data_IF_995541739819
#
_entry.id   IF_995541739819
#
_cell.length_a   1.000
_cell.length_b   1.000
_cell.length_c   1.000
_cell.angle_alpha   90.00
_cell.angle_beta   90.00
_cell.angle_gamma   90.00
#
_symmetry.space_group_name_H-M   'P 1'
#
loop_
_entity.id
_entity.type
_entity.pdbx_description
1 polymer ?
#
# COMPACT_ATOMS: atom_id res chain seq x y z
N UNK A 1 32.35 -16.82 4.88
CA UNK A 1 31.96 -17.78 3.95
C UNK A 1 31.27 -16.19 2.65
N UNK A 2 30.72 -16.10 1.93
CA UNK A 2 30.25 -15.09 1.61
C UNK A 2 28.78 -15.33 1.57
N UNK A 3 28.27 -15.14 2.32
CA UNK A 3 26.76 -15.18 3.03
C UNK A 3 25.78 -14.90 1.81
N UNK A 4 24.80 -14.78 0.73
CA UNK A 4 24.06 -13.89 0.25
C UNK A 4 23.36 -13.10 1.08
N UNK A 5 23.26 -11.68 0.66
CA UNK A 5 22.18 -10.93 1.90
C UNK A 5 20.74 -11.16 1.05
N UNK A 6 20.15 -11.27 2.51
CA UNK A 6 18.55 -11.86 1.81
C UNK A 6 18.11 -10.42 2.83
N UNK A 7 17.10 -9.98 1.69
CA UNK A 7 16.82 -8.32 1.88
C UNK A 7 15.18 -8.53 2.67
N UNK A 8 14.82 -8.77 3.50
CA UNK A 8 13.45 -8.22 4.45
C UNK A 8 13.23 -6.88 4.37
N UNK A 9 13.58 -5.68 4.17
CA UNK A 9 13.48 -4.33 4.80
C UNK A 9 12.92 -3.60 3.46
N UNK A 10 12.73 -4.68 2.05
CA UNK A 10 11.72 -3.81 1.28
C UNK A 10 11.02 -4.64 0.31
N UNK A 11 9.64 -4.56 0.38
CA UNK A 11 8.41 -4.55 -0.49
C UNK A 11 8.17 -4.22 -1.80
N UNK A 12 9.63 -4.85 -2.31
CA UNK A 12 9.31 -4.38 -4.08
C UNK A 12 9.40 -5.52 -4.75
N UNK A 13 8.50 -5.84 -6.00
CA UNK A 13 8.22 -7.02 -6.74
C UNK A 13 9.77 -7.21 -7.36
N UNK A 14 9.87 -8.86 -7.45
CA UNK A 14 11.36 -8.87 -7.88
C UNK A 14 11.45 -8.92 -9.76
N UNK A 15 12.51 -8.24 -10.16
CA UNK A 15 12.77 -8.02 -11.35
C UNK A 15 12.16 -8.70 -12.49
N UNK A 16 12.59 -10.12 -12.29
CA UNK A 16 12.20 -11.13 -12.63
C UNK A 16 10.93 -11.29 -13.16
N UNK A 17 9.61 -10.13 -12.67
CA UNK A 17 7.83 -10.55 -13.08
C UNK A 17 8.14 -9.43 -13.79
N UNK A 18 8.38 -8.53 -14.48
CA UNK A 18 8.15 -7.46 -15.59
C UNK A 18 7.58 -8.33 -16.47
N UNK A 19 6.38 -7.80 -16.95
CA UNK A 19 6.19 -8.40 -18.61
C UNK A 19 7.41 -7.33 -19.79
N UNK A 20 8.52 -7.12 -19.91
CA UNK A 20 9.15 -6.24 -20.83
C UNK A 20 8.72 -6.37 -22.27
N UNK A 21 8.41 -7.62 -22.87
CA UNK A 21 8.28 -7.58 -23.87
C UNK A 21 6.66 -7.26 -24.35
N UNK A 22 6.06 -7.42 -23.33
CA UNK A 22 4.61 -6.70 -23.85
C UNK A 22 4.47 -5.55 -23.27
N UNK A 23 5.44 -4.93 -22.48
CA UNK A 23 5.50 -3.26 -22.34
C UNK A 23 6.32 -2.83 -23.27
N UNK A 24 7.43 -3.65 -24.20
CA UNK A 24 7.87 -3.00 -25.24
C UNK A 24 6.52 -2.73 -26.11
N UNK A 25 5.67 -3.85 -26.66
CA UNK A 25 4.96 -3.78 -27.87
C UNK A 25 3.94 -2.90 -27.37
N UNK A 26 3.59 -2.83 -26.23
CA UNK A 26 2.12 -1.72 -25.79
C UNK A 26 2.79 -0.73 -26.14
N UNK A 27 3.98 0.28 -25.76
CA UNK A 27 4.74 1.23 -25.86
C UNK A 27 4.41 1.70 -27.40
N UNK A 28 5.03 0.73 -28.37
CA UNK A 28 5.14 0.90 -29.88
C UNK A 28 4.15 1.14 -30.20
N UNK A 29 2.97 0.38 -29.68
CA UNK A 29 1.44 0.51 -30.24
C UNK A 29 0.90 1.70 -30.11
N UNK A 30 0.96 2.41 -28.72
CA UNK A 30 0.61 3.49 -28.13
C UNK A 30 0.70 4.60 -28.80
N UNK A 31 2.12 5.00 -29.36
CA UNK A 31 3.25 5.94 -29.91
C UNK A 31 3.04 5.92 -31.20
N UNK A 32 2.12 4.71 -31.58
CA UNK A 32 2.07 5.00 -33.26
C UNK A 32 0.66 5.24 -33.29
N UNK A 33 -0.43 5.40 -32.57
CA UNK A 33 -1.39 5.09 -32.58
C UNK A 33 -1.82 6.65 -32.00
N UNK A 34 -1.09 7.42 -31.07
CA UNK A 34 -1.37 8.89 -30.49
C UNK A 34 -0.27 9.49 -30.04
N UNK A 35 0.73 9.35 -30.52
CA UNK A 35 2.43 9.43 -30.45
C UNK A 35 2.27 11.35 -30.34
N UNK A 36 1.09 12.07 -30.81
CA UNK A 36 1.34 13.50 -30.59
C UNK A 36 0.58 13.71 -29.63
N UNK A 37 -0.33 13.09 -29.03
CA UNK A 37 -1.11 12.99 -27.72
C UNK A 37 0.01 12.60 -26.58
N UNK A 38 0.60 12.23 -26.62
CA UNK A 38 1.30 11.17 -25.73
C UNK A 38 2.50 11.79 -25.46
N UNK A 39 2.96 12.67 -26.31
CA UNK A 39 4.10 13.28 -26.58
C UNK A 39 4.09 15.26 -26.12
N UNK A 40 2.78 15.35 -25.63
CA UNK A 40 2.41 16.62 -25.17
C UNK A 40 1.60 16.89 -23.86
N UNK A 41 1.60 18.03 -23.59
CA UNK A 41 1.18 17.98 -22.22
C UNK A 41 -0.44 17.90 -22.27
N UNK A 42 -0.90 17.62 -21.23
CA UNK A 42 -2.37 17.07 -20.83
C UNK A 42 -2.26 17.63 -19.57
N UNK A 43 -4.29 18.28 -19.23
CA UNK A 43 -4.16 18.09 -17.65
C UNK A 43 -4.86 16.99 -17.39
N UNK A 44 -4.75 16.59 -16.21
CA UNK A 44 -5.82 15.07 -15.55
C UNK A 44 -5.32 13.64 -15.90
N UNK A 45 -4.75 13.37 -17.21
CA UNK A 45 -4.36 12.03 -17.69
C UNK A 45 -4.91 11.52 -19.29
N UNK A 46 -4.26 10.66 -19.63
CA UNK A 46 -4.62 10.47 -21.18
C UNK A 46 -5.89 9.51 -21.18
N UNK A 47 -6.75 10.59 -21.93
CA UNK A 47 -8.10 10.18 -21.60
C UNK A 47 -8.73 8.58 -21.75
N UNK A 48 -7.91 7.76 -22.96
CA UNK A 48 -8.67 6.07 -23.08
C UNK A 48 -8.41 5.51 -22.06
N UNK A 49 -7.23 6.41 -21.09
CA UNK A 49 -6.59 5.49 -19.81
C UNK A 49 -7.88 5.69 -18.73
N UNK A 50 -8.11 7.35 -18.84
CA UNK A 50 -9.36 7.61 -18.01
C UNK A 50 -10.10 6.96 -18.02
N UNK A 51 -10.93 6.59 -19.26
CA UNK A 51 -12.54 6.59 -19.04
C UNK A 51 -11.89 4.69 -19.17
N UNK A 52 -11.33 3.97 -19.49
CA UNK A 52 -11.11 2.66 -19.32
C UNK A 52 -11.30 2.52 -17.56
N UNK A 53 -10.55 3.45 -16.76
CA UNK A 53 -10.50 3.27 -15.41
C UNK A 53 -12.29 3.69 -15.17
N UNK A 54 -12.93 4.47 -15.62
CA UNK A 54 -14.10 4.87 -15.29
C UNK A 54 -15.26 3.54 -15.59
N UNK A 55 -14.68 2.82 -16.54
CA UNK A 55 -15.91 1.78 -16.45
C UNK A 55 -15.64 1.01 -15.57
N UNK A 56 -14.39 0.31 -14.92
CA UNK A 56 -13.87 -0.60 -13.90
C UNK A 56 -14.62 -0.29 -13.02
N UNK A 57 -14.84 0.81 -12.76
CA UNK A 57 -15.63 1.65 -11.11
C UNK A 57 -17.33 1.55 -11.50
N UNK A 58 -17.92 1.82 -12.70
CA UNK A 58 -18.79 2.14 -13.23
C UNK A 58 -18.98 3.82 -12.91
N UNK A 59 -17.79 4.56 -12.93
CA UNK A 59 -18.54 5.85 -12.77
C UNK A 59 -18.00 6.93 -14.58
N UNK A 60 -18.01 8.12 -14.38
CA UNK A 60 -17.96 8.77 -15.38
C UNK A 60 -16.56 9.49 -15.11
N UNK A 61 -15.73 9.22 -16.55
CA UNK A 61 -14.44 9.75 -16.57
C UNK A 61 -14.05 11.16 -15.79
N UNK A 62 -15.02 11.95 -15.52
CA UNK A 62 -15.09 13.59 -14.77
C UNK A 62 -14.53 12.80 -13.18
N UNK A 63 -14.92 11.36 -12.65
CA UNK A 63 -14.49 10.91 -11.17
C UNK A 63 -13.42 10.39 -11.29
N UNK A 64 -12.72 10.48 -12.17
CA UNK A 64 -11.05 9.81 -12.34
C UNK A 64 -9.75 10.91 -12.79
N UNK A 65 -8.95 10.68 -11.70
CA UNK A 65 -7.37 11.30 -11.97
C UNK A 65 -6.30 10.42 -12.10
N UNK A 66 -5.42 10.73 -13.09
CA UNK A 66 -4.53 9.64 -12.47
C UNK A 66 -3.25 10.35 -12.17
N UNK A 67 -2.04 10.18 -11.36
CA UNK A 67 -1.56 10.79 -11.21
C UNK A 67 0.24 9.94 -11.59
N UNK A 68 1.32 10.40 -10.85
CA UNK A 68 2.87 9.93 -11.31
C UNK A 68 2.84 8.86 -10.24
N UNK A 69 1.99 8.14 -9.34
CA UNK A 69 1.94 7.12 -8.38
C UNK A 69 0.75 7.06 -7.47
N UNK A 70 0.18 6.28 -6.68
CA UNK A 70 -0.97 6.32 -6.03
C UNK A 70 -0.72 7.69 -4.66
N UNK A 71 1.11 6.96 -3.72
CA UNK A 71 1.43 7.90 -3.29
C UNK A 71 1.53 9.36 -3.89
N UNK A 72 1.89 9.95 -4.93
CA UNK A 72 1.62 11.51 -5.61
C UNK A 72 0.05 11.76 -5.36
N UNK A 73 -0.87 10.92 -5.34
CA UNK A 73 -2.34 11.74 -5.39
C UNK A 73 -2.62 11.42 -3.96
N UNK A 74 -2.08 10.72 -2.88
CA UNK A 74 -2.37 10.57 -1.47
C UNK A 74 -1.46 12.16 -0.84
N UNK A 75 -0.45 12.49 -1.81
CA UNK A 75 0.12 13.96 -1.23
C UNK A 75 -0.89 15.20 -1.93
N UNK A 76 -1.66 15.05 -3.43
CA UNK A 76 -2.36 16.07 -3.72
C UNK A 76 -3.25 16.27 -2.54
N UNK A 77 -4.16 14.85 -2.22
CA UNK A 77 -5.32 14.81 -1.61
C UNK A 77 -5.22 15.44 -0.17
N UNK A 78 -4.23 15.59 0.39
CA UNK A 78 -3.38 15.71 1.73
C UNK A 78 -3.23 17.09 1.33
N UNK A 79 -2.69 17.96 0.36
CA UNK A 79 -2.61 19.11 -0.03
C UNK A 79 -3.81 19.93 0.08
N UNK A 80 -4.71 19.49 -0.69
CA UNK A 80 -5.81 20.00 -0.82
C UNK A 80 -6.75 19.82 0.60
N UNK A 81 -6.81 18.92 0.93
CA UNK A 81 -8.41 18.70 1.88
C UNK A 81 -7.90 18.76 3.51
N UNK A 82 -6.07 18.29 3.30
CA UNK A 82 -6.19 18.97 5.20
C UNK A 82 -5.45 20.38 5.18
N UNK A 83 -5.59 20.96 6.30
CA UNK A 83 -5.00 22.15 6.89
C UNK A 83 -4.43 22.42 7.61
N UNK A 84 -2.92 23.01 7.72
CA UNK A 84 -1.93 23.01 8.55
C UNK A 84 -2.91 23.19 10.25
N UNK A 85 -2.76 21.82 10.71
CA UNK A 85 -3.07 21.74 12.20
C UNK A 85 -4.42 21.38 12.46
N UNK A 86 -5.11 21.25 11.25
CA UNK A 86 -6.39 19.77 11.09
C UNK A 86 -5.54 18.34 11.42
N UNK A 87 -6.68 17.29 12.76
CA UNK A 87 -6.23 16.25 12.57
C UNK A 87 -6.59 15.32 11.71
N UNK A 88 -5.68 14.61 11.18
CA UNK A 88 -5.67 13.50 10.22
C UNK A 88 -5.59 12.29 10.91
N UNK A 89 -6.50 11.15 10.67
CA UNK A 89 -6.54 9.66 11.42
C UNK A 89 -5.76 8.83 10.47
N UNK A 90 -4.45 8.02 10.87
CA UNK A 90 -4.11 6.72 10.12
C UNK A 90 -4.20 5.75 11.05
N UNK A 91 -4.00 4.37 9.98
CA UNK A 91 -3.78 2.91 11.33
C UNK A 91 -2.39 2.98 11.94
N UNK A 92 -2.45 2.72 12.83
CA UNK A 92 -1.50 2.44 13.94
C UNK A 92 -0.50 1.18 13.96
N UNK A 93 -0.26 0.13 13.44
CA UNK A 93 1.05 0.80 11.88
C UNK A 93 0.38 1.15 10.77
N UNK A 94 0.76 2.10 10.27
CA UNK A 94 0.69 2.61 9.16
C UNK A 94 1.88 3.04 7.89
N UNK A 95 1.60 2.73 6.80
CA UNK A 95 2.22 3.06 5.62
C UNK A 95 3.70 4.83 6.07
N UNK A 96 4.15 4.22 6.32
CA UNK A 96 5.46 5.03 6.80
C UNK A 96 5.60 6.92 5.76
N UNK A 97 5.04 6.45 4.80
CA UNK A 97 5.23 7.62 3.74
C UNK A 97 3.74 8.65 3.94
N UNK A 98 2.76 7.74 3.88
CA UNK A 98 1.81 8.84 3.90
C UNK A 98 2.26 9.11 5.28
N UNK A 99 2.11 8.98 6.50
CA UNK A 99 2.83 9.77 7.69
C UNK A 99 3.63 10.54 7.54
N UNK A 100 4.77 10.11 6.92
CA UNK A 100 5.23 11.65 6.41
C UNK A 100 4.72 12.69 5.64
N UNK A 101 3.85 12.48 4.64
CA UNK A 101 3.37 13.46 4.20
C UNK A 101 2.21 14.28 5.09
N UNK A 102 1.67 13.92 5.83
CA UNK A 102 0.73 14.19 7.16
C UNK A 102 1.36 14.90 8.07
N UNK A 103 2.72 14.65 8.33
CA UNK A 103 3.74 15.45 9.33
C UNK A 103 4.16 16.76 8.08
N UNK A 104 4.39 16.63 7.04
CA UNK A 104 4.60 17.23 6.11
C UNK A 104 4.18 18.66 5.67
N UNK A 105 2.68 18.48 5.83
CA UNK A 105 1.59 19.07 6.13
C UNK A 105 1.28 19.68 7.61
N UNK A 106 2.09 19.65 8.84
CA UNK A 106 1.50 20.09 9.85
C UNK A 106 0.69 19.36 10.37
N UNK A 107 0.09 18.34 9.41
CA UNK A 107 -1.49 17.88 10.59
C UNK A 107 -1.12 17.26 11.99
N UNK A 108 -2.25 17.36 12.90
CA UNK A 108 -2.24 16.49 14.13
C UNK A 108 -2.34 15.18 13.85
N UNK A 109 -1.77 14.29 13.89
CA UNK A 109 -1.72 12.79 13.21
C UNK A 109 -2.54 12.02 14.42
N UNK A 110 -3.32 11.63 14.48
CA UNK A 110 -4.21 10.39 15.67
C UNK A 110 -3.57 9.00 14.63
N UNK A 111 -3.13 7.91 15.52
CA UNK A 111 -3.04 7.01 15.10
C UNK A 111 -4.19 5.86 16.03
N UNK A 112 -5.05 5.39 15.09
CA UNK A 112 -5.98 4.25 15.31
C UNK A 112 -5.29 2.92 15.44
N UNK A 113 -5.28 1.91 16.22
CA UNK A 113 -4.88 0.63 16.32
C UNK A 113 -5.56 -0.46 15.40
N UNK A 114 -4.99 -1.30 15.58
CA UNK A 114 -5.54 -2.19 14.49
C UNK A 114 -5.81 -3.81 15.02
N UNK A 115 -6.96 -4.34 14.79
CA UNK A 115 -7.25 -5.23 15.14
C UNK A 115 -6.58 -6.37 14.22
N UNK A 116 -7.44 -8.07 14.30
CA UNK A 116 -6.53 -8.62 13.38
C UNK A 116 -7.58 -9.04 11.84
N UNK A 117 -8.44 -8.18 12.15
CA UNK A 117 -9.54 -7.80 11.36
C UNK A 117 -9.59 -5.86 10.62
N UNK A 118 -9.02 -4.95 10.84
CA UNK A 118 -8.63 -4.25 10.65
C UNK A 118 -8.79 -2.89 11.33
N UNK A 119 -9.50 -1.80 10.92
CA UNK A 119 -9.50 -1.03 12.25
C UNK A 119 -9.89 -0.87 13.56
N UNK A 120 -9.68 -0.96 14.63
CA UNK A 120 -10.22 -0.93 15.76
C UNK A 120 -11.12 0.06 15.82
N UNK A 121 -12.57 -0.35 15.72
CA UNK A 121 -13.44 0.96 15.61
C UNK A 121 -14.06 1.79 17.24
N UNK A 122 -13.65 1.21 18.20
CA UNK A 122 -13.65 1.31 19.59
C UNK A 122 -13.09 2.54 19.09
N UNK A 123 -11.66 2.18 19.33
CA UNK A 123 -10.66 3.48 19.58
C UNK A 123 -10.66 4.58 18.09
N UNK A 124 -11.46 4.22 17.35
CA UNK A 124 -12.06 4.97 16.46
C UNK A 124 -12.72 5.73 16.79
N UNK A 125 -14.21 5.49 17.37
CA UNK A 125 -15.55 6.56 17.68
C UNK A 125 -14.56 7.37 18.96
N UNK A 126 -14.14 6.38 19.68
CA UNK A 126 -13.29 7.33 21.17
C UNK A 126 -12.51 8.70 20.67
N UNK A 127 -11.27 8.44 19.29
CA UNK A 127 -10.74 8.88 18.64
C UNK A 127 -11.57 10.32 18.40
N UNK A 128 -12.59 10.28 17.59
CA UNK A 128 -13.90 10.87 16.77
C UNK A 128 -14.51 12.13 18.32
N UNK A 129 -14.95 11.39 19.49
CA UNK A 129 -15.44 12.43 20.60
C UNK A 129 -14.27 13.38 20.73
N UNK A 130 -13.15 13.01 20.60
CA UNK A 130 -11.88 14.24 20.34
C UNK A 130 -11.86 15.31 19.75
N UNK A 131 -12.24 15.35 18.60
CA UNK A 131 -12.33 16.11 17.67
C UNK A 131 -12.46 15.27 15.84
N UNK A 132 -13.42 15.56 15.20
CA UNK A 132 -13.54 15.42 13.66
C UNK A 132 -12.07 15.53 12.65
N UNK A 133 -11.59 14.61 12.02
CA UNK A 133 -10.47 14.76 10.96
C UNK A 133 -10.70 15.21 9.99
N UNK A 134 -10.33 15.73 9.47
CA UNK A 134 -10.44 16.57 7.74
C UNK A 134 -10.20 15.58 6.94
N UNK A 135 -9.09 14.52 7.36
CA UNK A 135 -8.85 12.90 6.39
C UNK A 135 -8.40 11.72 7.91
N UNK A 136 -9.21 10.77 6.93
CA UNK A 136 -9.14 9.52 7.54
C UNK A 136 -7.83 8.62 6.64
N UNK A 137 -6.95 8.08 6.60
CA UNK A 137 -6.01 7.36 5.53
C UNK A 137 -6.00 5.97 5.66
N UNK A 138 -6.68 5.13 5.25
CA UNK A 138 -6.96 3.30 5.32
C UNK A 138 -5.84 2.86 4.45
N UNK A 139 -5.67 1.70 4.59
CA UNK A 139 -5.28 1.14 3.48
C UNK A 139 -5.91 -0.87 3.90
N UNK A 140 -7.30 -0.85 3.20
CA UNK A 140 -8.13 -1.95 3.58
C UNK A 140 -7.73 -3.05 3.05
N UNK A 141 -6.97 -3.52 2.16
CA UNK A 141 -7.14 -4.40 1.96
C UNK A 141 -5.19 -4.99 2.07
N UNK A 142 -5.26 -5.74 2.59
CA UNK A 142 -3.69 -6.36 2.78
C UNK A 142 -2.21 -5.44 3.11
N UNK A 143 -3.52 -4.83 4.38
CA UNK A 143 -2.25 -3.50 4.68
C UNK A 143 -1.43 -3.41 5.07
N UNK A 144 -0.23 -2.75 4.96
CA UNK A 144 0.62 -2.61 4.94
C UNK A 144 1.17 -1.14 6.42
N UNK A 145 2.31 -2.17 7.10
CA UNK A 145 2.67 -3.20 7.37
C UNK A 145 1.82 -4.25 7.73
N UNK A 146 0.68 -4.78 8.51
CA UNK A 146 0.61 -5.23 8.65
C UNK A 146 0.36 -6.62 7.82
N UNK A 147 -0.43 -6.10 6.70
CA UNK A 147 -1.30 -7.44 5.88
C UNK A 147 -2.67 -7.81 5.90
N UNK A 148 -3.32 -7.39 6.94
CA UNK A 148 -4.47 -7.88 7.82
C UNK A 148 -5.60 -7.08 6.42
N UNK A 149 -7.06 -7.46 6.09
CA UNK A 149 -7.82 -7.05 5.64
C UNK A 149 -8.88 -6.54 6.75
N UNK A 150 -9.74 -5.41 6.38
CA UNK A 150 -10.70 -4.84 7.10
C UNK A 150 -12.06 -5.72 6.58
N UNK A 151 -12.36 -6.00 7.86
CA UNK A 151 -13.65 -6.71 7.65
C UNK A 151 -14.70 -6.09 6.91
N UNK A 152 -15.72 -6.59 6.28
CA UNK A 152 -16.79 -5.82 5.93
C UNK A 152 -17.92 -5.01 6.81
N UNK A 153 -17.85 -5.55 7.95
CA UNK A 153 -18.65 -4.69 9.11
C UNK A 153 -17.97 -3.39 9.71
N UNK A 154 -16.74 -3.55 9.58
CA UNK A 154 -15.75 -2.63 9.81
C UNK A 154 -15.71 -1.02 9.08
N UNK A 155 -15.22 -1.52 7.53
CA UNK A 155 -15.96 -1.02 6.46
C UNK A 155 -17.44 -0.40 6.26
N UNK A 156 -18.37 -1.34 6.41
CA UNK A 156 -19.58 -0.48 6.93
C UNK A 156 -20.00 0.70 7.60
N UNK A 157 -19.27 0.38 9.10
CA UNK A 157 -19.21 1.23 10.07
C UNK A 157 -18.66 2.30 10.23
N UNK A 158 -17.16 2.44 9.36
CA UNK A 158 -16.29 3.52 8.95
C UNK A 158 -17.20 4.48 8.10
N UNK A 159 -17.88 3.81 6.82
CA UNK A 159 -18.12 4.12 5.48
C UNK A 159 -19.56 5.06 6.01
N UNK A 160 -20.60 4.74 7.05
CA UNK A 160 -21.53 5.49 7.91
C UNK A 160 -20.75 6.77 8.39
N UNK A 161 -20.03 6.29 9.45
CA UNK A 161 -19.05 7.06 10.03
C UNK A 161 -19.11 8.58 9.25
N UNK A 162 -18.31 8.52 7.84
CA UNK A 162 -17.70 9.41 7.65
C UNK A 162 -19.14 10.20 6.16
N UNK A 163 -20.12 9.76 6.09
CA UNK A 163 -21.38 10.04 5.76
C UNK A 163 -21.89 11.20 7.08
N UNK A 164 -22.28 10.53 8.19
CA UNK A 164 -23.02 11.19 9.48
C UNK A 164 -21.80 12.28 9.84
N UNK A 165 -20.44 11.92 9.87
CA UNK A 165 -19.74 13.22 10.40
C UNK A 165 -18.96 14.16 9.79
N UNK A 166 -19.13 13.54 8.44
CA UNK A 166 -18.65 14.28 7.09
C UNK A 166 -16.92 14.62 6.89
N UNK A 167 -16.45 13.69 7.63
CA UNK A 167 -14.58 13.36 7.42
C UNK A 167 -14.62 12.85 5.76
N UNK A 168 -13.58 13.21 5.31
CA UNK A 168 -13.02 12.47 3.86
C UNK A 168 -12.40 11.11 4.47
N UNK A 169 -12.37 9.84 3.93
CA UNK A 169 -11.45 9.17 3.31
C UNK A 169 -10.83 9.01 2.79
N UNK A 170 -9.27 8.59 2.72
CA UNK A 170 -8.90 7.80 1.17
C UNK A 170 -8.75 6.43 1.73
N UNK A 171 -9.41 5.62 0.72
CA UNK A 171 -9.03 4.34 0.59
C UNK A 171 -7.76 4.17 -0.16
N UNK A 172 -6.42 3.67 0.29
CA UNK A 172 -5.38 3.12 -0.58
C UNK A 172 -5.34 1.83 -0.40
N UNK A 173 -5.39 1.59 -1.66
CA UNK A 173 -5.77 0.25 -2.38
C UNK A 173 -4.92 -0.34 -3.50
N UNK A 174 -3.24 -0.56 -3.40
CA UNK A 174 -2.41 -0.98 -3.92
C UNK A 174 -2.20 -2.21 -4.35
N UNK A 175 -3.04 -3.34 -3.59
CA UNK A 175 -2.29 -4.63 -3.15
C UNK A 175 -3.84 -5.71 -3.68
N UNK A 176 -5.35 -4.62 -3.47
CA UNK A 176 -6.43 -5.45 -3.51
C UNK A 176 -6.61 -6.43 -4.83
N UNK A 177 -5.83 -6.51 -5.81
CA UNK A 177 -5.80 -7.25 -6.82
C UNK A 177 -4.79 -8.54 -6.72
N UNK A 178 -3.69 -8.55 -5.26
CA UNK A 178 -3.28 -9.63 -4.89
C UNK A 178 -3.81 -10.22 -4.03
N UNK A 179 -5.35 -10.85 -4.07
CA UNK A 179 -5.75 -11.67 -2.60
C UNK A 179 -5.51 -13.25 -3.36
N UNK A 180 -4.49 -13.91 -2.74
CA UNK A 180 -4.90 -15.37 -2.89
C UNK A 180 -5.47 -16.23 -2.32
N UNK A 181 -6.12 -15.77 -1.00
CA UNK A 181 -6.99 -16.65 -0.56
C UNK A 181 -8.28 -15.89 0.37
N UNK A 182 -9.48 -16.12 0.06
CA UNK A 182 -10.28 -16.17 0.77
C UNK A 182 -11.63 -15.15 -0.37
N UNK A 183 -12.31 -14.44 -0.43
CA UNK A 183 -13.44 -13.26 -1.42
C UNK A 183 -12.96 -12.03 -0.65
N UNK A 184 -13.46 -11.37 -2.17
CA UNK A 184 -13.49 -10.04 -2.45
C UNK A 184 -14.19 -9.17 -1.42
N UNK A 185 -13.73 -8.35 -0.48
CA UNK A 185 -14.68 -7.62 0.67
C UNK A 185 -15.01 -6.28 -0.28
N UNK A 186 -16.10 -5.87 -0.15
CA UNK A 186 -16.67 -4.46 -1.18
C UNK A 186 -15.47 -3.49 -0.83
N UNK A 187 -15.33 -3.05 -1.44
CA UNK A 187 -14.52 -1.15 -1.45
C UNK A 187 -15.26 -0.04 -0.31
N UNK A 188 -14.73 0.55 0.48
CA UNK A 188 -15.11 1.63 1.11
C UNK A 188 -15.56 2.85 -0.18
N UNK A 189 -15.31 2.61 -1.12
CA UNK A 189 -15.52 3.37 -2.07
C UNK A 189 -16.81 3.08 -2.71
N UNK A 190 -17.08 1.67 -2.78
CA UNK A 190 -18.65 1.14 -2.85
C UNK A 190 -19.20 1.39 -1.98
N UNK A 191 -18.79 1.51 -0.64
CA UNK A 191 -20.09 2.11 0.29
C UNK A 191 -20.38 3.16 0.65
N UNK A 192 -19.75 4.15 0.37
CA UNK A 192 -19.54 5.59 0.77
C UNK A 192 -19.03 6.41 -0.55
N UNK A 193 -19.40 6.39 -1.84
CA UNK A 193 -18.84 7.21 -2.65
C UNK A 193 -18.57 8.71 -2.97
N UNK A 194 -19.17 8.99 -1.77
CA UNK A 194 -19.37 10.89 -1.69
C UNK A 194 -18.58 11.01 -0.95
N UNK A 195 -17.98 9.96 -0.14
CA UNK A 195 -16.86 10.43 1.40
C UNK A 195 -15.61 9.55 1.26
N UNK A 196 -15.36 8.67 -0.01
CA UNK A 196 -14.27 8.12 0.37
C UNK A 196 -13.42 9.11 -1.50
N UNK A 197 -12.09 8.87 -1.26
CA UNK A 197 -11.52 8.82 -2.42
C UNK A 197 -10.17 7.35 -2.64
N UNK A 198 -10.90 6.91 -3.20
CA UNK A 198 -10.37 5.18 -3.61
C UNK A 198 -8.66 5.54 -4.90
N UNK A 199 -7.69 5.32 -3.85
CA UNK A 199 -6.78 5.30 -4.57
C UNK A 199 -6.30 4.01 -4.88
N UNK A 200 -5.57 3.64 -6.10
CA UNK A 200 -4.40 2.71 -6.43
C UNK A 200 -3.74 3.01 -7.43
N UNK A 201 -2.88 1.68 -7.70
CA UNK A 201 -1.41 1.81 -8.39
C UNK A 201 -1.17 0.57 -9.48
N UNK A 202 -0.54 0.78 -10.51
CA UNK A 202 -0.15 -0.46 -11.33
C UNK A 202 1.29 -0.49 -11.08
N UNK A 203 1.86 0.22 -10.18
CA UNK A 203 3.10 -0.31 -8.96
C UNK A 203 3.18 -1.78 -8.60
N UNK A 204 2.33 -2.61 -7.93
CA UNK A 204 2.25 -3.84 -7.74
C UNK A 204 1.68 -4.87 -8.54
N UNK A 205 0.79 -4.31 -9.60
CA UNK A 205 0.26 -5.14 -10.42
C UNK A 205 1.29 -5.10 -11.86
N UNK A 206 1.79 -4.27 -11.99
CA UNK A 206 2.63 -4.51 -13.62
C UNK A 206 3.72 -3.92 -13.18
N UNK A 207 4.37 -2.85 -12.80
CA UNK A 207 5.93 -1.99 -12.84
C UNK A 207 6.26 -1.14 -11.90
N UNK A 208 7.03 -1.36 -10.80
CA UNK A 208 6.99 0.21 -10.02
C UNK A 208 7.53 1.30 -10.39
N UNK A 209 8.63 1.56 -11.82
CA UNK A 209 8.99 2.19 -12.65
C UNK A 209 7.72 3.20 -13.83
N UNK A 210 7.02 2.39 -13.69
CA UNK A 210 5.91 2.99 -14.70
C UNK A 210 5.39 4.30 -14.02
N UNK A 211 5.70 4.66 -12.70
CA UNK A 211 4.86 5.90 -11.79
C UNK A 211 3.96 5.97 -11.95
N UNK A 212 2.78 4.98 -12.42
CA UNK A 212 0.88 5.27 -12.70
C UNK A 212 0.45 4.84 -11.16
N UNK A 213 -0.07 6.38 -10.90
CA UNK A 213 -1.60 5.62 -10.13
C UNK A 213 -2.84 6.22 -10.12
N UNK A 214 -3.94 6.06 -9.92
CA UNK A 214 -5.01 6.46 -10.03
C UNK A 214 -6.06 7.02 -8.81
N UNK A 215 -6.88 7.76 -8.42
CA UNK A 215 -7.91 8.20 -7.69
C UNK A 215 -9.25 8.28 -8.40
N UNK A 216 -10.32 7.54 -7.93
CA UNK A 216 -11.48 7.51 -7.99
C UNK A 216 -12.43 8.28 -6.83
N UNK A 217 -12.83 9.50 -7.28
CA UNK A 217 -13.92 10.16 -6.23
C UNK A 217 -14.68 10.96 -6.67
N UNK A 218 -15.34 11.97 -5.58
CA UNK A 218 -16.61 12.66 -5.96
C UNK A 218 -15.66 13.67 -7.17
N UNK A 219 -16.63 14.22 -7.81
CA UNK A 219 -16.14 15.10 -9.02
C UNK A 219 -15.19 16.56 -9.11
N UNK A 220 -16.10 17.13 -7.90
CA UNK A 220 -15.66 18.13 -7.25
C UNK A 220 -14.63 18.09 -6.68
N UNK A 221 -14.08 17.40 -5.76
CA UNK A 221 -12.58 17.50 -5.36
C UNK A 221 -12.05 16.64 -6.33
N UNK A 222 -12.17 15.74 -7.45
CA UNK A 222 -11.23 15.26 -8.24
C UNK A 222 -11.08 16.46 -9.14
N UNK A 223 -11.91 17.57 -9.26
CA UNK A 223 -11.80 18.72 -10.35
C UNK A 223 -10.39 20.00 -9.26
N UNK A 224 -10.80 19.91 -8.20
CA UNK A 224 -9.47 20.37 -6.98
C UNK A 224 -8.50 19.82 -7.12
N UNK A 225 -8.24 18.48 -7.24
CA UNK A 225 -7.01 18.00 -7.38
C UNK A 225 -6.32 17.96 -8.56
N UNK A 226 -6.98 17.73 -9.89
CA UNK A 226 -6.66 18.61 -11.22
C UNK A 226 -5.89 19.84 -11.35
N UNK A 227 -6.64 21.27 -10.90
CA UNK A 227 -6.43 22.12 -10.85
C UNK A 227 -5.48 22.07 -9.83
N UNK A 228 -4.65 21.91 -8.61
CA UNK A 228 -3.84 21.56 -7.73
C UNK A 228 -2.52 21.02 -8.55
N UNK A 229 -2.81 19.83 -9.17
CA UNK A 229 -1.66 19.24 -10.02
C UNK A 229 -0.81 20.19 -11.27
N UNK A 230 -2.07 20.91 -11.99
CA UNK A 230 -1.88 21.93 -12.98
C UNK A 230 -0.73 22.91 -12.27
N UNK A 231 -1.05 23.56 -11.32
CA UNK A 231 -0.07 24.54 -10.33
C UNK A 231 0.97 24.02 -9.89
N UNK A 232 1.04 22.69 -9.79
CA UNK A 232 2.56 21.85 -8.88
C UNK A 232 3.15 21.55 -10.41
N UNK A 233 2.49 20.30 -11.16
CA UNK A 233 3.72 19.77 -12.17
C UNK A 233 2.93 19.60 -13.31
N UNK A 234 2.49 20.60 -14.11
CA UNK A 234 1.06 20.52 -15.32
C UNK A 234 0.32 19.38 -15.63
N UNK A 235 1.18 18.19 -15.16
CA UNK A 235 0.05 17.28 -15.55
C UNK A 235 0.67 15.40 -15.31
N UNK A 236 0.20 14.49 -15.46
CA UNK A 236 1.09 13.51 -15.41
C UNK A 236 1.83 12.57 -16.46
N UNK A 237 2.70 12.00 -16.18
CA UNK A 237 3.33 11.48 -17.36
C UNK A 237 2.35 10.59 -18.87
N UNK A 238 2.01 11.09 -19.56
CA UNK A 238 1.31 9.98 -20.65
C UNK A 238 2.03 9.19 -21.34
N UNK A 239 3.12 8.90 -21.97
CA UNK A 239 3.77 7.98 -22.61
C UNK A 239 3.38 6.48 -21.64
N UNK A 240 3.56 6.79 -20.44
CA UNK A 240 3.62 5.48 -19.53
C UNK A 240 2.14 4.96 -19.35
N UNK A 241 1.34 6.11 -19.64
CA UNK A 241 -0.18 6.26 -19.58
C UNK A 241 -0.87 5.44 -20.66
N UNK A 242 0.06 5.70 -21.66
CA UNK A 242 -0.55 5.27 -23.10
C UNK A 242 0.07 3.95 -22.86
N UNK A 243 1.23 3.28 -22.47
CA UNK A 243 1.65 2.20 -22.63
C UNK A 243 0.94 1.02 -21.68
N UNK A 244 0.05 1.62 -20.35
CA UNK A 244 -0.67 0.79 -19.54
C UNK A 244 -2.21 0.63 -20.05
N UNK A 245 -2.61 1.95 -20.60
CA UNK A 245 -3.65 1.77 -21.27
C UNK A 245 -3.76 0.52 -22.48
N UNK A 246 -2.48 0.23 -23.37
CA UNK A 246 -2.80 -0.41 -24.41
C UNK A 246 -2.27 -2.10 -23.71
N UNK A 247 -2.04 -2.19 -22.70
CA UNK A 247 -1.70 -3.49 -21.78
C UNK A 247 -3.00 -3.44 -21.37
N UNK A 248 -3.90 -3.26 -20.43
CA UNK A 248 -4.68 -2.94 -19.89
C UNK A 248 -6.17 -3.42 -21.15
N UNK A 249 -6.13 -2.59 -22.44
CA UNK A 249 -7.02 -2.63 -23.15
C UNK A 249 -7.21 -4.43 -24.17
N UNK A 250 -5.51 -5.07 -23.84
CA UNK A 250 -5.67 -6.03 -24.75
C UNK A 250 -5.92 -7.44 -23.58
N UNK A 251 -6.34 -7.01 -22.70
CA UNK A 251 -6.77 -7.80 -21.85
C UNK A 251 -5.12 -8.64 -20.31
N UNK A 252 -4.03 -7.97 -21.13
CA UNK A 252 -2.70 -8.65 -20.42
C UNK A 252 -2.74 -8.24 -19.24
N UNK A 253 -3.42 -7.37 -18.73
CA UNK A 253 -3.26 -7.02 -17.35
C UNK A 253 -4.02 -7.81 -15.75
N UNK A 254 -5.29 -8.84 -16.13
CA UNK A 254 -5.38 -9.71 -15.81
C UNK A 254 -4.73 -10.74 -15.80
N UNK A 255 -4.26 -11.30 -16.94
CA UNK A 255 -3.50 -12.58 -17.26
C UNK A 255 -1.94 -12.09 -16.16
N UNK A 256 -1.31 -11.13 -16.30
CA UNK A 256 -0.44 -10.86 -15.40
C UNK A 256 -0.56 -10.49 -13.61
N UNK A 257 -1.91 -10.48 -13.61
CA UNK A 257 -2.13 -10.36 -11.96
C UNK A 257 -2.42 -12.23 -11.41
N UNK A 258 -3.11 -12.65 -12.38
CA UNK A 258 -3.36 -14.03 -12.16
C UNK A 258 -1.77 -15.14 -12.04
N UNK A 259 -0.99 -14.52 -12.89
CA UNK A 259 0.36 -15.06 -12.77
C UNK A 259 1.36 -14.61 -11.55
N UNK A 260 1.40 -13.23 -10.96
CA UNK A 260 1.59 -12.84 -9.69
C UNK A 260 0.70 -13.49 -8.40
N UNK A 261 -0.11 -13.70 -8.77
CA UNK A 261 -0.94 -14.62 -7.41
C UNK A 261 -0.39 -15.92 -6.95
N UNK A 262 -0.13 -16.53 -8.56
CA UNK A 262 0.09 -17.96 -8.38
C UNK A 262 1.54 -18.22 -8.05
N UNK A 263 2.64 -16.91 -8.55
CA UNK A 263 3.81 -16.59 -7.80
C UNK A 263 4.15 -16.17 -6.61
N UNK A 264 3.25 -15.40 -5.55
CA UNK A 264 3.51 -14.72 -4.48
C UNK A 264 2.87 -16.32 -4.21
N UNK A 265 1.39 -16.69 -3.79
CA UNK A 265 0.90 -17.70 -2.92
C UNK A 265 1.89 -18.96 -2.03
N UNK A 266 2.51 -19.34 -3.19
CA UNK A 266 3.75 -20.63 -2.04
C UNK A 266 4.66 -20.04 -1.31
N UNK A 267 4.80 -18.12 -1.59
CA UNK A 267 6.14 -17.69 -0.74
C UNK A 267 5.29 -17.42 0.36
N UNK A 268 4.04 -16.84 0.31
CA UNK A 268 3.20 -16.29 1.51
C UNK A 268 3.18 -17.64 2.33
N UNK A 269 2.98 -18.78 1.78
CA UNK A 269 2.74 -20.44 2.48
C UNK A 269 4.32 -20.71 3.47
N UNK A 270 5.31 -20.48 2.80
CA UNK A 270 6.79 -20.93 3.15
C UNK A 270 7.11 -20.14 4.49
N UNK A 271 6.42 -18.38 4.18
CA UNK A 271 6.87 -17.61 5.54
C UNK A 271 6.31 -18.11 5.97
N UNK A 272 4.96 -18.21 6.47
CA UNK A 272 3.96 -18.36 7.72
C UNK A 272 4.41 -19.61 8.15
N UNK A 273 4.80 -21.02 7.34
CA UNK A 273 5.29 -22.12 7.82
C UNK A 273 6.62 -22.06 8.73
N UNK A 274 7.22 -20.67 8.03
CA UNK A 274 9.02 -21.32 8.54
C UNK A 274 9.06 -20.08 9.52
N UNK A 275 7.70 -18.88 10.00
CA UNK A 275 8.11 -18.13 11.50
C UNK A 275 7.43 -18.61 12.31
N UNK A 276 6.23 -19.95 12.00
CA UNK A 276 5.65 -21.05 13.26
C UNK A 276 6.61 -21.62 13.29
N UNK A 277 7.54 -21.92 13.00
CA UNK A 277 8.62 -23.16 13.33
C UNK A 277 9.55 -22.07 14.28
N UNK A 278 10.12 -21.28 13.57
CA UNK A 278 11.86 -20.49 13.93
C UNK A 278 11.46 -19.54 14.86
N UNK A 279 10.10 -18.72 15.24
CA UNK A 279 9.97 -17.62 16.13
C UNK A 279 8.60 -18.01 16.52
N UNK A 280 7.89 -19.30 17.15
CA UNK A 280 6.86 -19.34 17.51
C UNK A 280 6.71 -18.56 18.78
N UNK A 281 7.24 -17.89 19.65
CA UNK A 281 6.87 -16.91 20.82
C UNK A 281 6.81 -15.58 20.50
N UNK A 282 6.76 -15.41 19.27
CA UNK A 282 5.84 -13.95 18.45
C UNK A 282 4.63 -14.10 17.73
N UNK A 283 3.87 -12.94 18.21
CA UNK A 283 2.54 -13.08 17.23
C UNK A 283 2.74 -12.72 15.50
N UNK A 284 2.47 -13.26 14.42
CA UNK A 284 2.63 -13.38 13.18
C UNK A 284 1.01 -12.86 12.92
N UNK A 285 0.96 -11.99 11.87
CA UNK A 285 0.02 -11.77 11.38
C UNK A 285 -0.24 -12.99 10.23
N UNK A 286 -1.52 -13.77 9.59
CA UNK A 286 -1.34 -14.25 8.37
C UNK A 286 -2.32 -13.92 7.55
N UNK A 287 -1.66 -12.98 6.29
CA UNK A 287 -2.56 -12.39 5.44
C UNK A 287 -3.09 -13.11 4.37
N UNK A 288 -4.22 -12.91 3.99
CA UNK A 288 -4.77 -13.53 2.48
C UNK A 288 -4.19 -12.90 0.68
N UNK A 289 -3.12 -12.01 1.23
CA UNK A 289 -3.09 -11.51 -0.33
C UNK A 289 -1.75 -10.38 0.01
N UNK A 290 -1.37 -9.67 -0.64
CA UNK A 290 -0.09 -8.55 -0.53
C UNK A 290 0.64 -8.73 -0.28
N UNK A 291 1.87 -8.07 0.53
CA UNK A 291 3.39 -8.52 -0.16
C UNK A 291 3.63 -8.67 1.57
N UNK A 292 3.49 -8.46 2.43
CA UNK A 292 3.69 -8.04 4.05
C UNK A 292 2.99 -9.20 5.18
N UNK A 293 4.13 -10.00 6.00
CA UNK A 293 3.55 -10.34 7.26
C UNK A 293 4.26 -9.49 8.33
N UNK A 294 3.76 -9.37 9.27
CA UNK A 294 3.76 -8.17 10.36
C UNK A 294 4.04 -9.26 11.97
N UNK A 295 4.84 -9.09 12.84
CA UNK A 295 4.59 -9.30 13.81
C UNK A 295 5.12 -8.73 15.25
N UNK A 296 5.05 -8.52 16.29
CA UNK A 296 5.45 -7.96 18.01
C UNK A 296 7.12 -9.45 18.17
N UNK A 297 8.35 -9.03 18.13
CA UNK A 297 9.46 -9.36 18.37
C UNK A 297 8.80 -9.58 20.25
N UNK A 298 9.36 -10.67 20.74
CA UNK A 298 9.21 -10.73 22.18
C UNK A 298 9.56 -9.75 23.38
N UNK A 299 8.81 -9.75 24.36
CA UNK A 299 9.24 -8.64 25.36
C UNK A 299 11.13 -8.66 25.60
N UNK A 300 10.98 -7.21 25.99
CA UNK A 300 12.64 -6.97 26.21
C UNK A 300 14.01 -7.19 24.92
N UNK A 301 13.12 -7.06 23.51
CA UNK A 301 14.05 -7.18 22.34
C UNK A 301 13.32 -5.92 22.22
N UNK A 302 14.75 -5.02 21.17
CA UNK A 302 14.19 -3.76 20.42
C UNK A 302 15.40 -4.09 18.74
N UNK A 303 14.12 -3.55 17.92
CA UNK A 303 14.15 -3.97 16.79
C UNK A 303 15.53 -3.16 16.15
N UNK A 304 16.42 -1.96 16.83
CA UNK A 304 17.21 -1.25 16.30
C UNK A 304 18.52 -2.23 16.27
N UNK A 305 18.35 -2.55 17.48
CA UNK A 305 19.65 -3.70 17.95
C UNK A 305 19.58 -4.98 17.16
N UNK A 306 18.21 -5.37 16.83
CA UNK A 306 17.83 -6.91 16.28
C UNK A 306 18.34 -6.43 14.58
N UNK A 307 18.42 -5.62 14.11
CA UNK A 307 18.52 -4.83 13.12
C UNK A 307 19.95 -4.91 12.51
N UNK A 308 21.09 -4.24 13.73
CA UNK A 308 22.39 -4.58 13.34
C UNK A 308 23.22 -5.77 13.48
N UNK A 309 22.35 -6.56 14.61
CA UNK A 309 22.64 -7.98 14.65
C UNK A 309 22.51 -8.66 13.52
N UNK A 310 21.32 -8.40 13.10
CA UNK A 310 20.59 -8.95 11.07
C UNK A 310 22.04 -8.83 10.35
N UNK A 311 22.37 -7.33 10.32
CA UNK A 311 22.97 -7.04 8.87
C UNK A 311 24.69 -8.12 9.12
N UNK A 312 24.87 -8.32 10.64
CA UNK A 312 26.44 -9.48 10.31
C UNK A 312 25.99 -10.56 9.67
N UNK A 313 24.81 -11.02 9.56
CA UNK A 313 24.44 -12.40 9.67
C UNK A 313 23.65 -12.25 8.07
N UNK A 314 24.25 -11.09 7.64
CA UNK A 314 23.70 -10.95 6.17
C UNK A 314 22.21 -11.09 5.71
N UNK A 315 21.14 -10.35 6.79
CA UNK A 315 20.14 -10.10 6.60
C UNK A 315 19.56 -8.31 6.42
N UNK A 316 18.85 -8.30 5.68
CA UNK A 316 18.16 -6.36 5.75
C UNK A 316 16.53 -6.34 6.42
N UNK A 317 16.60 -6.04 7.71
CA UNK A 317 15.28 -5.50 8.29
C UNK A 317 14.91 -4.15 8.23
N UNK A 318 13.48 -4.35 7.87
CA UNK A 318 13.08 -2.26 7.94
C UNK A 318 13.33 -2.43 9.39
N UNK A 319 13.16 -0.50 9.57
CA UNK A 319 12.81 -0.39 11.02
C UNK A 319 11.51 0.08 11.37
N UNK A 320 11.07 -0.87 11.83
CA UNK A 320 9.61 -0.92 12.63
C UNK A 320 8.99 0.31 12.99
N UNK A 321 9.81 1.28 13.68
CA UNK A 321 9.37 1.94 14.26
C UNK A 321 8.85 3.67 13.20
N UNK A 322 9.44 3.43 11.87
CA UNK A 322 8.94 4.13 11.04
C UNK A 322 7.21 4.21 10.47
N UNK A 323 6.81 2.91 10.62
CA UNK A 323 5.82 2.63 10.83
C UNK A 323 4.43 3.21 11.80
N UNK A 324 4.71 3.91 13.10
CA UNK A 324 4.04 4.43 13.88
C UNK A 324 3.94 5.97 13.76
N UNK A 325 2.70 6.64 13.72
CA UNK A 325 2.69 8.06 14.77
C UNK A 325 3.86 8.56 15.28
N UNK A 326 3.70 7.90 16.56
CA UNK A 326 4.40 7.70 18.11
C UNK A 326 5.79 6.39 17.69
N UNK A 327 6.82 6.86 16.96
CA UNK A 327 7.59 5.95 16.74
C UNK A 327 8.21 4.70 17.91
N UNK A 328 8.03 5.43 19.42
CA UNK A 328 8.19 4.25 20.78
C UNK A 328 7.33 3.03 20.15
N UNK A 329 5.93 3.25 19.76
CA UNK A 329 5.07 1.91 19.93
C UNK A 329 5.88 0.59 18.51
N UNK A 330 6.60 1.30 17.98
CA UNK A 330 7.30 0.26 16.87
C UNK A 330 8.68 -0.30 17.08
N UNK A 331 9.16 -0.16 19.03
CA UNK A 331 10.13 -0.30 19.00
C UNK A 331 10.23 -2.07 19.29
N UNK A 332 9.01 -2.58 18.94
CA UNK A 332 9.61 -4.10 19.01
C UNK A 332 8.66 -4.87 17.58
N UNK A 333 8.20 -3.87 16.85
CA UNK A 333 7.52 -4.27 15.09
C UNK A 333 8.31 -4.26 14.73
N UNK A 334 8.09 -5.68 13.56
CA UNK A 334 8.68 -6.30 12.48
C UNK A 334 7.80 -6.37 11.40
N UNK A 335 8.14 -5.82 10.24
CA UNK A 335 7.78 -6.15 8.78
C UNK A 335 8.41 -7.36 8.11
N UNK A 336 7.92 -8.05 7.24
CA UNK A 336 8.94 -8.94 6.39
C UNK A 336 8.04 -9.10 5.12
N UNK A 337 8.44 -8.42 3.79
CA UNK A 337 8.49 -8.92 2.35
C UNK A 337 8.65 -9.91 2.39
N UNK A 338 7.71 -10.86 1.64
CA UNK A 338 8.40 -12.05 0.86
C UNK A 338 8.25 -12.18 -0.60
N UNK A 339 7.36 -11.19 -1.34
CA UNK A 339 7.51 -10.94 -2.69
C UNK A 339 8.45 -10.51 -3.26
N UNK A 340 9.68 -10.62 -2.98
CA UNK A 340 10.71 -10.05 -3.89
C UNK A 340 11.78 -11.61 -3.83
N UNK A 341 11.58 -12.60 -2.78
CA UNK A 341 12.32 -13.98 -2.23
C UNK A 341 11.82 -14.78 -3.11
N UNK A 342 12.78 -16.11 -3.50
CA UNK A 342 11.98 -17.13 -3.39
C UNK A 342 11.86 -18.01 -2.33
N UNK A 343 11.10 -19.08 -2.07
CA UNK A 343 10.96 -20.04 -0.84
C UNK A 343 11.91 -20.08 -0.15
N UNK A 344 12.85 -20.73 -0.75
CA UNK A 344 14.25 -21.19 -0.10
C UNK A 344 15.15 -19.60 0.68
N UNK A 345 14.60 -18.46 0.19
CA UNK A 345 15.64 -17.65 0.64
C UNK A 345 14.56 -17.13 1.86
N UNK A 346 13.49 -17.21 1.72
CA UNK A 346 12.42 -16.94 2.74
C UNK A 346 12.78 -17.88 3.67
N UNK A 347 13.00 -19.29 3.86
CA UNK A 347 13.10 -20.58 4.76
C UNK A 347 14.64 -20.14 5.23
N UNK A 348 15.25 -19.62 5.02
CA UNK A 348 16.59 -19.61 5.02
C UNK A 348 16.58 -17.94 6.16
N UNK A 349 16.41 -17.36 5.74
CA UNK A 349 16.34 -16.10 6.21
C UNK A 349 15.60 -15.35 7.77
N UNK A 350 14.31 -16.79 7.52
CA UNK A 350 13.55 -16.37 8.76
C UNK A 350 14.60 -17.72 9.74
N UNK A 351 15.33 -18.38 9.18
CA UNK A 351 15.79 -19.62 10.00
C UNK A 351 17.45 -18.70 10.94
N UNK A 352 17.60 -17.52 9.96
CA UNK A 352 18.56 -16.92 10.67
C UNK A 352 18.08 -15.69 11.41
N UNK A 353 16.78 -15.61 11.16
CA UNK A 353 16.30 -14.40 11.54
C UNK A 353 16.05 -15.06 13.40
N UNK A 354 15.65 -16.58 13.14
CA UNK A 354 15.07 -17.20 14.58
C UNK A 354 16.61 -17.40 15.42
N UNK A 355 17.78 -17.79 14.39
CA UNK A 355 18.63 -17.66 15.41
C UNK A 355 18.87 -16.70 16.35
N UNK A 356 19.10 -15.55 15.93
CA UNK A 356 18.98 -13.99 16.85
C UNK A 356 18.23 -13.92 17.84
N UNK A 357 16.99 -14.21 17.36
CA UNK A 357 15.69 -14.25 18.62
C UNK A 357 16.04 -14.99 19.96
N UNK A 358 16.19 -16.66 19.38
CA UNK A 358 16.96 -17.26 20.59
C UNK A 358 18.32 -16.66 20.92
N UNK A 359 19.08 -16.26 20.71
CA UNK A 359 20.51 -15.51 21.60
C UNK A 359 20.75 -14.81 21.66
N UNK A 360 19.14 -13.82 21.78
CA UNK A 360 18.90 -12.52 22.95
C UNK A 360 18.44 -13.00 23.58
N UNK A 361 17.20 -14.23 23.63
CA UNK A 361 16.69 -15.01 24.69
C UNK A 361 17.98 -15.08 25.82
N UNK A 362 18.80 -16.14 25.12
CA UNK A 362 19.84 -16.68 26.17
C UNK A 362 20.80 -15.57 26.79
N UNK A 363 20.76 -14.68 26.37
CA UNK A 363 21.91 -13.53 26.81
C UNK A 363 20.75 -12.82 28.11
N UNK A 364 19.61 -12.81 28.09
CA UNK A 364 18.42 -11.95 29.21
C UNK A 364 18.18 -12.72 29.95
N UNK A 365 18.40 -14.35 29.92
CA UNK A 365 18.14 -14.99 31.63
C UNK A 365 19.81 -14.86 32.30
#
# INVERSE_FOLDING_TARGET
MNTSVIDFGRGNPPTSVFPVNDLIACAEAALRRDGAVLLQYSHGGYPPLLEWLADQYEVGPERVLTGNSSLDLVSMITNVLVRRGERAFVESPSYDRTITLLRRRDAEIVGIPLDRDGVDLEAFEAALEQGVPALVVVITDFQNPLGVTTSLQKRERLAALAKEVGFWIVEDAPYRRLRYRGEDVPTLWSLAPDRVLHTSSFSKILAPGLRLGYVIGPGDVIAELSEWAVDSHIGPVLPTQGMAYEYCRRGLLDDNVERLKALYRPRLDAILSALRVEIPQAEWTEPEGGYYVSGYLPQGMDVVQLRERAKEEGLKLSDGRGFFPNPADGNRFLRIPFCALTESEVAEGVARLGGLVREWESEAQ
#
